data_IF_756927878205
#
_entry.id   IF_756927878205
#
_cell.length_a   1.000
_cell.length_b   1.000
_cell.length_c   1.000
_cell.angle_alpha   90.00
_cell.angle_beta   90.00
_cell.angle_gamma   90.00
#
_symmetry.space_group_name_H-M   'P 1'
#
loop_
_entity.id
_entity.type
_entity.pdbx_description
1 polymer ?
#
# COMPACT_ATOMS: atom_id res chain seq x y z
N UNK A 1 16.06 -5.62 -11.93
CA UNK A 1 17.32 -4.93 -11.29
C UNK A 1 17.70 -3.33 -10.70
N UNK A 2 16.50 -3.14 -11.18
CA UNK A 2 16.09 -1.27 -10.56
C UNK A 2 15.63 -0.88 -9.65
N UNK A 3 15.75 0.12 -8.91
CA UNK A 3 14.88 0.56 -7.54
C UNK A 3 14.28 1.64 -8.61
N UNK A 4 13.19 1.93 -7.47
CA UNK A 4 12.27 3.08 -8.72
C UNK A 4 11.84 4.07 -7.41
N UNK A 5 11.67 5.57 -8.15
CA UNK A 5 11.18 6.37 -7.41
C UNK A 5 9.87 7.10 -7.87
N UNK A 6 9.14 7.40 -7.31
CA UNK A 6 7.60 7.89 -7.89
C UNK A 6 7.76 9.36 -7.21
N UNK A 7 7.60 10.45 -8.36
CA UNK A 7 7.30 11.94 -8.24
C UNK A 7 5.82 12.08 -9.30
N UNK A 8 5.11 12.72 -8.10
CA UNK A 8 4.13 13.47 -8.40
C UNK A 8 3.83 14.48 -9.39
N UNK A 9 3.15 14.43 -10.55
CA UNK A 9 3.81 15.55 -11.39
C UNK A 9 3.19 16.90 -11.01
N UNK A 10 1.57 17.10 -9.93
CA UNK A 10 1.23 17.78 -9.54
C UNK A 10 1.35 18.58 -8.33
N UNK A 11 3.03 17.74 -7.94
CA UNK A 11 3.55 18.10 -6.82
C UNK A 11 4.13 19.87 -6.69
N UNK A 12 4.62 20.68 -6.27
CA UNK A 12 5.13 22.01 -5.96
C UNK A 12 6.70 21.36 -6.88
N UNK A 13 7.41 22.39 -7.86
CA UNK A 13 8.68 22.17 -8.52
C UNK A 13 9.79 21.40 -7.78
N UNK A 14 9.56 22.61 -6.64
CA UNK A 14 10.96 22.29 -5.44
C UNK A 14 10.47 21.15 -4.86
N UNK A 15 9.39 20.69 -4.93
CA UNK A 15 9.47 19.25 -4.72
C UNK A 15 10.23 17.97 -5.26
N UNK A 16 9.62 18.65 -6.11
CA UNK A 16 10.23 17.52 -7.42
C UNK A 16 11.61 17.93 -7.67
N UNK A 17 11.87 18.61 -7.83
CA UNK A 17 13.70 19.01 -8.07
C UNK A 17 14.52 18.25 -7.06
N UNK A 18 14.03 18.43 -5.62
CA UNK A 18 14.33 17.95 -4.26
C UNK A 18 14.66 16.22 -4.69
N UNK A 19 13.23 15.83 -5.02
CA UNK A 19 13.48 14.08 -4.93
C UNK A 19 14.35 13.72 -5.94
N UNK A 20 14.06 14.72 -6.86
CA UNK A 20 14.98 13.98 -8.29
C UNK A 20 16.69 13.86 -7.91
N UNK A 21 17.31 15.41 -7.26
CA UNK A 21 18.49 15.46 -6.79
C UNK A 21 19.06 14.85 -5.58
N UNK A 22 17.97 14.79 -4.73
CA UNK A 22 18.70 13.74 -3.35
C UNK A 22 18.19 12.43 -3.81
N UNK A 23 17.42 11.68 -4.73
CA UNK A 23 17.44 10.32 -5.28
C UNK A 23 18.78 10.01 -5.80
N UNK A 24 18.93 10.93 -7.01
CA UNK A 24 20.04 10.40 -7.58
C UNK A 24 19.59 9.32 -8.91
N UNK A 25 18.37 9.98 -8.97
CA UNK A 25 18.11 8.70 -10.34
C UNK A 25 18.73 9.01 -11.95
N UNK A 26 19.05 7.71 -12.04
CA UNK A 26 19.33 7.68 -13.04
C UNK A 26 18.90 8.31 -14.77
N UNK A 27 17.72 8.05 -14.70
CA UNK A 27 16.58 7.97 -15.51
C UNK A 27 15.43 8.93 -14.99
N UNK A 28 14.96 9.42 -15.54
CA UNK A 28 13.66 9.84 -15.60
C UNK A 28 12.45 9.70 -17.06
N UNK A 29 11.41 9.00 -16.46
CA UNK A 29 10.72 8.33 -17.15
C UNK A 29 9.27 9.45 -17.41
N UNK A 30 9.01 10.13 -18.24
CA UNK A 30 8.23 11.41 -18.30
C UNK A 30 7.09 10.72 -19.19
N UNK A 31 5.91 11.03 -19.93
CA UNK A 31 5.11 10.74 -20.35
C UNK A 31 5.72 11.08 -22.52
N UNK A 32 6.53 11.95 -22.66
CA UNK A 32 7.24 11.89 -23.69
C UNK A 32 8.53 11.20 -23.64
N UNK A 33 8.84 10.57 -22.48
CA UNK A 33 9.95 9.18 -22.77
C UNK A 33 8.84 8.05 -23.55
N UNK A 34 7.63 7.91 -22.97
CA UNK A 34 7.56 6.72 -23.89
C UNK A 34 6.82 6.73 -25.58
N UNK A 35 6.77 7.70 -25.97
CA UNK A 35 5.84 8.89 -27.43
C UNK A 35 7.02 8.24 -27.67
N UNK A 36 8.42 8.66 -27.69
CA UNK A 36 9.80 8.56 -28.50
C UNK A 36 10.02 7.12 -28.40
N UNK A 37 9.88 6.47 -27.64
CA UNK A 37 11.09 5.26 -26.97
C UNK A 37 9.98 3.82 -27.85
N UNK A 38 11.12 3.29 -28.36
CA UNK A 38 10.23 1.88 -28.97
C UNK A 38 10.49 0.57 -29.10
N UNK A 39 9.50 0.41 -27.91
CA UNK A 39 9.80 -0.71 -26.83
C UNK A 39 10.07 -1.88 -27.62
N UNK A 40 9.48 -2.02 -29.38
CA UNK A 40 9.79 -3.14 -30.13
C UNK A 40 11.00 -3.47 -30.29
N UNK A 41 12.11 -2.38 -30.05
CA UNK A 41 13.24 -2.90 -30.49
C UNK A 41 14.08 -3.24 -29.37
N UNK A 42 13.25 -4.00 -28.15
CA UNK A 42 14.02 -4.64 -27.25
C UNK A 42 13.46 -6.18 -27.26
N UNK A 43 14.15 -6.86 -26.74
CA UNK A 43 13.93 -8.36 -26.37
C UNK A 43 12.90 -8.16 -25.27
N UNK A 44 11.61 -9.10 -25.44
CA UNK A 44 10.40 -9.59 -24.72
C UNK A 44 11.36 -10.87 -23.76
N UNK A 45 12.46 -11.26 -24.43
CA UNK A 45 12.68 -12.37 -23.31
C UNK A 45 13.39 -11.91 -21.71
N UNK A 46 12.99 -12.53 -21.58
CA UNK A 46 13.16 -12.57 -19.37
C UNK A 46 14.68 -12.07 -19.31
N UNK A 47 15.45 -11.32 -18.50
CA UNK A 47 16.84 -10.86 -18.69
C UNK A 47 17.30 -11.94 -17.43
N UNK A 48 18.31 -12.44 -17.78
CA UNK A 48 19.01 -12.59 -17.38
C UNK A 48 20.28 -12.21 -15.78
N UNK A 49 18.94 -11.71 -14.70
CA UNK A 49 19.69 -11.05 -13.62
C UNK A 49 19.39 -11.56 -12.51
N UNK A 50 20.69 -11.67 -11.63
CA UNK A 50 20.70 -12.34 -10.37
C UNK A 50 20.18 -10.81 -9.32
N UNK A 51 19.22 -11.43 -8.94
CA UNK A 51 18.65 -10.38 -7.51
C UNK A 51 19.10 -10.72 -6.02
N UNK A 52 19.73 -9.87 -5.20
CA UNK A 52 19.52 -10.17 -3.82
C UNK A 52 18.71 -9.69 -3.03
N UNK A 53 18.39 -10.13 -2.22
CA UNK A 53 17.06 -9.80 -0.94
C UNK A 53 17.46 -8.40 -0.62
N UNK A 54 18.17 -7.82 -0.13
CA UNK A 54 18.70 -6.33 0.34
C UNK A 54 18.80 -5.53 -1.11
N UNK A 55 19.11 -5.58 -2.28
CA UNK A 55 18.71 -4.73 -3.08
C UNK A 55 17.28 -3.87 -3.35
N UNK A 56 17.75 -2.58 -3.14
CA UNK A 56 16.76 -1.52 -3.49
C UNK A 56 15.40 -1.92 -4.17
N UNK A 57 14.48 -2.36 -3.65
CA UNK A 57 12.95 -1.82 -4.46
C UNK A 57 12.47 -0.79 -4.86
N UNK A 58 12.32 -0.10 -3.80
CA UNK A 58 11.75 1.50 -3.91
C UNK A 58 12.07 2.37 -3.22
N UNK A 59 11.99 3.76 -3.27
CA UNK A 59 12.15 4.68 -2.37
C UNK A 59 10.91 5.38 -2.35
N UNK A 60 10.38 5.62 -1.97
CA UNK A 60 8.82 6.43 -1.13
C UNK A 60 9.36 7.66 -0.15
N UNK A 61 9.25 8.66 -0.86
CA UNK A 61 8.92 10.02 -0.08
C UNK A 61 8.48 10.57 0.68
N UNK A 62 8.20 10.75 2.24
CA UNK A 62 6.67 10.88 2.98
C UNK A 62 7.85 12.21 3.58
N UNK A 63 6.49 12.93 4.18
CA UNK A 63 6.43 14.40 4.62
C UNK A 63 7.18 14.12 6.35
N UNK A 64 8.31 14.82 5.88
CA UNK A 64 9.10 14.89 7.02
C UNK A 64 8.68 16.21 8.37
N UNK A 65 9.21 15.51 9.74
CA UNK A 65 8.43 16.56 10.32
C UNK A 65 9.14 17.79 10.42
N UNK A 66 10.32 18.06 9.76
CA UNK A 66 10.85 19.03 9.39
C UNK A 66 10.25 19.72 8.38
N UNK A 67 9.69 19.79 7.65
CA UNK A 67 8.72 19.81 5.91
C UNK A 67 9.93 19.64 5.06
N UNK A 68 10.84 18.99 5.53
CA UNK A 68 11.80 18.06 3.97
C UNK A 68 11.44 16.51 4.15
N UNK A 69 11.01 16.75 3.00
CA UNK A 69 10.70 14.94 2.23
C UNK A 69 11.87 13.80 2.97
N UNK A 70 11.66 12.83 3.14
CA UNK A 70 12.64 11.66 3.28
C UNK A 70 12.46 10.78 2.69
N UNK A 71 13.16 10.00 2.39
CA UNK A 71 13.25 8.70 1.19
C UNK A 71 13.12 7.14 2.11
N UNK A 72 12.28 6.91 1.93
CA UNK A 72 11.69 5.73 2.53
C UNK A 72 12.57 4.18 2.00
N UNK A 73 13.57 3.70 2.23
CA UNK A 73 14.03 2.68 1.38
C UNK A 73 14.32 1.19 2.00
N UNK A 74 13.08 1.09 0.82
CA UNK A 74 12.48 -0.87 0.86
C UNK A 74 13.65 -1.82 0.26
N UNK A 75 13.79 -3.07 0.40
CA UNK A 75 14.28 -3.66 -0.32
C UNK A 75 12.99 -4.70 -0.90
N UNK A 76 14.20 -5.34 -1.48
CA UNK A 76 13.65 -6.72 -2.18
C UNK A 76 12.79 -7.54 -1.11
N UNK A 77 13.60 -8.17 -0.34
CA UNK A 77 13.03 -9.02 0.86
C UNK A 77 11.80 -8.19 1.37
N UNK A 78 11.91 -7.08 1.80
CA UNK A 78 10.96 -6.37 2.88
C UNK A 78 9.37 -6.15 2.30
N UNK A 79 9.34 -5.98 0.97
CA UNK A 79 8.03 -5.80 -0.20
C UNK A 79 7.60 -7.24 -0.35
N UNK A 80 8.58 -8.22 -0.31
CA UNK A 80 8.14 -9.47 -1.00
C UNK A 80 7.56 -10.13 0.43
N UNK A 81 7.96 -10.19 1.77
CA UNK A 81 7.53 -10.27 2.38
C UNK A 81 5.88 -9.92 2.80
N UNK A 82 5.55 -8.43 2.79
CA UNK A 82 4.68 -8.09 2.94
C UNK A 82 3.93 -8.75 1.56
N UNK A 83 3.89 -8.58 0.23
CA UNK A 83 3.34 -9.20 -0.61
C UNK A 83 2.44 -9.97 -0.75
N UNK A 84 3.50 -11.48 -0.43
CA UNK A 84 3.32 -12.48 -0.37
C UNK A 84 2.65 -13.00 0.84
N UNK A 85 2.57 -12.79 1.62
CA UNK A 85 1.76 -12.61 2.82
C UNK A 85 0.74 -12.41 2.53
N UNK A 86 0.41 -11.13 2.60
CA UNK A 86 -0.96 -11.04 2.22
C UNK A 86 -1.78 -11.79 1.24
N UNK A 87 -0.80 -12.06 -0.18
CA UNK A 87 -1.60 -12.75 -1.11
C UNK A 87 -2.17 -14.26 -0.83
N UNK A 88 -1.31 -14.92 0.15
CA UNK A 88 -1.51 -16.26 0.79
C UNK A 88 -3.26 -15.98 1.84
N UNK A 89 -2.38 -15.18 2.68
CA UNK A 89 -3.51 -15.05 3.65
C UNK A 89 -4.91 -15.02 3.18
N UNK A 90 -5.28 -13.73 2.01
CA UNK A 90 -6.46 -13.92 1.84
C UNK A 90 -6.93 -14.44 0.08
N UNK A 91 -5.76 -15.43 -0.46
CA UNK A 91 -5.86 -16.43 -1.09
C UNK A 91 -6.18 -15.29 -2.57
N UNK A 92 -5.48 -14.08 -2.99
CA UNK A 92 -5.22 -14.04 -4.14
C UNK A 92 -4.57 -14.51 -5.09
N UNK A 93 -4.79 -14.63 -6.35
CA UNK A 93 -4.68 -15.54 -7.62
C UNK A 93 -4.76 -14.80 -8.88
N UNK A 94 -4.51 -15.75 -9.84
CA UNK A 94 -4.46 -15.28 -10.93
C UNK A 94 -5.93 -14.79 -11.57
N UNK A 95 -6.71 -15.36 -10.46
CA UNK A 95 -8.42 -14.89 -12.04
C UNK A 95 -9.11 -13.94 -11.00
N UNK A 96 -8.15 -13.23 -9.86
CA UNK A 96 -8.58 -11.97 -9.25
C UNK A 96 -8.28 -10.54 -9.96
N UNK A 97 -9.16 -9.72 -10.00
CA UNK A 97 -8.93 -8.43 -10.53
C UNK A 97 -8.26 -7.16 -9.35
N UNK A 98 -7.33 -6.68 -9.28
CA UNK A 98 -7.38 -6.01 -8.21
C UNK A 98 -7.73 -4.35 -9.25
N UNK A 99 -8.30 -3.17 -7.93
CA UNK A 99 -8.60 -1.93 -8.59
C UNK A 99 -7.81 -1.25 -8.32
N UNK A 100 -6.31 -0.69 -9.19
CA UNK A 100 -5.48 0.37 -8.68
C UNK A 100 -5.89 2.07 -8.00
N UNK A 101 -6.22 2.03 -6.94
CA UNK A 101 -6.65 3.44 -6.34
C UNK A 101 -6.03 4.13 -6.19
N UNK A 102 -4.93 3.86 -5.85
CA UNK A 102 -3.47 4.42 -4.71
C UNK A 102 -2.62 5.30 -6.14
N UNK A 103 -1.99 6.26 -5.68
CA UNK A 103 -0.81 6.99 -6.16
C UNK A 103 0.33 6.47 -6.15
N UNK A 104 1.12 6.61 -6.93
CA UNK A 104 2.21 5.59 -7.31
C UNK A 104 3.55 6.43 -5.96
N UNK A 105 2.94 7.39 -5.38
CA UNK A 105 3.84 8.16 -4.44
C UNK A 105 3.47 7.72 -3.17
N UNK A 106 2.63 6.75 -3.01
CA UNK A 106 2.08 6.16 -1.95
C UNK A 106 2.46 4.00 -1.80
N UNK A 107 2.37 3.71 -0.94
CA UNK A 107 3.06 2.51 -0.74
C UNK A 107 1.94 1.47 -0.66
N UNK A 108 0.58 1.92 -0.71
CA UNK A 108 -0.86 0.94 -1.15
C UNK A 108 -0.15 1.20 -2.32
N UNK A 109 0.01 1.84 -3.47
CA UNK A 109 0.62 1.43 -5.20
C UNK A 109 1.25 0.17 -5.44
N UNK A 110 2.40 -0.34 -4.02
CA UNK A 110 3.01 -0.93 -4.25
C UNK A 110 2.83 -2.24 -3.86
N UNK A 111 1.63 -2.73 -3.11
CA UNK A 111 0.97 -3.91 -3.63
C UNK A 111 -0.03 -4.42 -4.71
N UNK A 112 -0.65 -2.72 -4.95
CA UNK A 112 -1.66 -2.98 -6.56
C UNK A 112 -1.21 -3.55 -7.44
N UNK A 113 0.46 -2.95 -7.80
CA UNK A 113 1.22 -3.18 -8.84
C UNK A 113 2.32 -5.06 -8.48
N UNK A 114 2.63 -4.74 -7.51
CA UNK A 114 3.41 -6.42 -7.32
C UNK A 114 2.81 -7.34 -6.83
N UNK A 115 1.50 -7.30 -5.78
CA UNK A 115 0.47 -7.92 -5.65
C UNK A 115 -0.02 -8.69 -6.49
N UNK A 116 -0.67 -7.76 -7.67
CA UNK A 116 -1.28 -8.38 -9.15
C UNK A 116 0.00 -9.12 -9.74
N UNK A 117 1.07 -8.60 -10.17
CA UNK A 117 2.57 -8.91 -11.01
C UNK A 117 2.75 -10.47 -10.18
N UNK A 118 2.92 -10.45 -9.10
CA UNK A 118 3.02 -12.19 -8.49
C UNK A 118 2.13 -12.72 -8.52
N UNK A 119 1.09 -12.70 -8.69
CA UNK A 119 -0.06 -13.77 -8.76
C UNK A 119 -0.42 -13.76 -10.37
N UNK A 120 -0.07 -13.13 -11.06
CA UNK A 120 -0.64 -13.07 -12.14
C UNK A 120 -2.31 -12.22 -12.65
N UNK A 121 -2.55 -11.22 -11.22
CA UNK A 121 -4.10 -11.23 -10.91
C UNK A 121 -3.87 -10.15 -12.62
N UNK A 122 -5.17 -9.50 -12.71
CA UNK A 122 -5.39 -8.25 -13.10
C UNK A 122 -4.77 -6.87 -12.48
N UNK A 123 -4.10 -5.99 -13.14
CA UNK A 123 -4.49 -4.89 -12.31
C UNK A 123 -5.21 -4.16 -13.20
N UNK A 124 -6.18 -3.12 -12.43
CA UNK A 124 -7.16 -2.64 -13.37
C UNK A 124 -6.95 -0.76 -12.87
N UNK A 125 -6.04 -0.21 -13.87
CA UNK A 125 -6.30 0.99 -13.34
C UNK A 125 -7.20 2.15 -13.42
N UNK A 126 -6.95 2.91 -12.73
CA UNK A 126 -8.08 4.28 -12.60
C UNK A 126 -7.54 5.23 -13.22
N UNK A 127 -8.08 6.21 -13.70
CA UNK A 127 -8.05 7.40 -14.75
C UNK A 127 -8.57 8.66 -13.28
N UNK A 128 -9.51 8.76 -13.21
CA UNK A 128 -9.98 9.36 -11.98
C UNK A 128 -10.81 8.95 -10.91
N UNK A 129 -10.54 8.88 -9.80
CA UNK A 129 -11.09 8.42 -8.78
C UNK A 129 -12.31 9.14 -7.82
N UNK A 130 -12.37 10.42 -8.03
CA UNK A 130 -13.09 11.39 -7.74
C UNK A 130 -14.56 10.87 -8.44
N UNK A 131 -14.62 10.76 -9.63
CA UNK A 131 -16.08 10.67 -10.64
C UNK A 131 -16.44 9.20 -10.15
N UNK A 132 -17.20 8.95 -9.43
CA UNK A 132 -18.46 8.04 -8.67
C UNK A 132 -18.39 7.31 -10.14
N UNK A 133 -19.60 7.63 -10.71
CA UNK A 133 -19.56 7.11 -12.35
C UNK A 133 -19.19 6.22 -13.59
N UNK A 134 -17.88 6.93 -13.07
CA UNK A 134 -16.95 6.45 -13.82
C UNK A 134 -16.61 4.97 -13.22
N UNK A 135 -16.37 5.21 -11.90
CA UNK A 135 -15.50 4.17 -11.02
C UNK A 135 -16.45 2.95 -10.42
N UNK A 136 -17.59 2.95 -10.32
CA UNK A 136 -19.14 2.25 -10.48
C UNK A 136 -18.92 1.87 -11.96
N UNK A 137 -19.00 1.91 -12.92
CA UNK A 137 -18.98 1.35 -14.11
C UNK A 137 -17.66 0.32 -14.97
N UNK A 138 -16.67 1.29 -13.76
CA UNK A 138 -15.20 0.27 -14.05
C UNK A 138 -15.16 -1.32 -13.28
N UNK A 139 -15.54 -0.59 -11.93
CA UNK A 139 -15.68 -2.34 -11.17
C UNK A 139 -16.50 -3.06 -11.27
N UNK A 140 -18.51 -2.39 -12.39
CA UNK A 140 -19.08 -3.73 -12.92
C UNK A 140 -18.05 -3.97 -14.21
N UNK A 141 -17.91 -3.26 -14.82
CA UNK A 141 -17.46 -3.84 -16.52
C UNK A 141 -15.97 -4.79 -16.42
N UNK A 142 -15.77 -4.61 -15.14
CA UNK A 142 -14.04 -5.58 -15.55
C UNK A 142 -14.41 -6.39 -14.21
N UNK A 143 -15.32 -6.61 -13.32
CA UNK A 143 -15.61 -7.55 -12.28
C UNK A 143 -14.57 -7.52 -11.37
N UNK A 144 -14.24 -6.20 -10.66
CA UNK A 144 -13.04 -6.43 -10.11
C UNK A 144 -13.50 -7.07 -8.60
N UNK A 145 -12.74 -7.80 -8.06
CA UNK A 145 -12.61 -8.83 -6.91
C UNK A 145 -11.72 -8.64 -5.64
N UNK A 146 -10.74 -7.66 -5.84
CA UNK A 146 -10.45 -6.79 -5.04
C UNK A 146 -10.13 -5.31 -4.63
N UNK A 147 -10.73 -4.74 -3.54
CA UNK A 147 -10.69 -3.38 -3.71
C UNK A 147 -9.54 -3.19 -2.38
N UNK A 148 -8.31 -2.12 -2.69
CA UNK A 148 -7.27 -1.81 -1.68
C UNK A 148 -7.43 -0.10 -1.85
N UNK A 149 -7.66 0.35 -0.82
CA UNK A 149 -7.60 1.97 -0.55
C UNK A 149 -7.78 2.47 0.83
N UNK A 150 -7.27 3.50 0.82
CA UNK A 150 -7.70 4.17 1.90
C UNK A 150 -9.25 4.43 2.19
N UNK A 151 -9.49 4.54 3.69
CA UNK A 151 -11.21 4.47 4.65
C UNK A 151 -12.00 5.57 3.52
N UNK A 152 -11.68 6.74 3.33
CA UNK A 152 -12.33 8.03 2.70
C UNK A 152 -12.59 7.95 1.25
N UNK A 153 -11.76 7.11 0.83
CA UNK A 153 -11.96 6.55 -0.65
C UNK A 153 -13.15 5.60 -0.96
N UNK A 154 -13.10 4.36 0.24
CA UNK A 154 -14.36 3.82 -0.14
C UNK A 154 -15.59 4.24 0.69
N UNK A 155 -15.33 5.77 1.62
CA UNK A 155 -16.62 6.22 1.94
C UNK A 155 -16.89 6.69 0.67
N UNK A 156 -16.31 7.49 -0.04
CA UNK A 156 -16.66 8.30 -0.95
C UNK A 156 -17.35 7.75 -2.10
N UNK A 157 -16.89 6.04 -2.52
CA UNK A 157 -17.86 5.16 -3.59
C UNK A 157 -19.26 5.25 -2.52
N UNK A 158 -19.02 4.33 -1.36
CA UNK A 158 -20.23 3.97 -0.91
C UNK A 158 -21.26 5.31 -1.10
N UNK A 159 -20.74 6.33 -0.27
CA UNK A 159 -21.95 7.30 -0.50
C UNK A 159 -22.42 8.06 -1.33
N UNK A 160 -21.40 8.24 -2.93
CA UNK A 160 -21.76 8.22 -4.17
C UNK A 160 -22.70 7.41 -4.95
N UNK A 161 -22.65 5.87 -4.67
CA UNK A 161 -23.13 4.68 -5.47
C UNK A 161 -24.85 5.34 -4.90
N UNK A 162 -25.91 4.61 -6.10
CA UNK A 162 -26.61 4.78 -5.47
C UNK A 162 -27.42 3.69 -4.25
N UNK A 163 -28.55 3.38 -3.75
CA UNK A 163 -28.92 2.57 -2.43
C UNK A 163 -29.49 1.36 -2.87
N UNK A 164 -29.70 0.62 -4.35
CA UNK A 164 -29.84 -0.22 -4.50
C UNK A 164 -28.81 -0.99 -4.92
N UNK A 165 -27.29 -0.60 -5.35
CA UNK A 165 -26.60 -1.17 -6.39
C UNK A 165 -25.82 -1.92 -5.24
N UNK A 166 -25.51 -3.43 -6.16
CA UNK A 166 -24.38 -4.49 -5.65
C UNK A 166 -23.36 -4.90 -6.16
N UNK A 167 -22.21 -5.08 -5.55
CA UNK A 167 -20.82 -5.53 -6.34
C UNK A 167 -20.76 -7.01 -5.87
N UNK A 168 -21.16 -7.82 -6.44
CA UNK A 168 -20.90 -9.04 -5.72
C UNK A 168 -19.72 -9.87 -6.15
N UNK A 169 -19.00 -9.38 -6.72
CA UNK A 169 -17.76 -9.74 -7.34
C UNK A 169 -16.40 -8.98 -6.49
N UNK A 170 -16.62 -7.96 -5.81
CA UNK A 170 -15.55 -7.56 -4.67
C UNK A 170 -15.68 -8.71 -3.79
N UNK A 171 -14.92 -10.05 -3.01
CA UNK A 171 -14.79 -10.42 -2.60
C UNK A 171 -13.52 -9.91 -1.25
N UNK A 172 -12.99 -9.34 -1.39
CA UNK A 172 -11.85 -9.04 -0.60
C UNK A 172 -11.84 -7.48 -1.06
N UNK A 173 -12.36 -6.33 0.76
CA UNK A 173 -11.62 -5.23 0.60
C UNK A 173 -10.54 -5.04 1.70
N UNK A 174 -9.32 -4.16 1.30
CA UNK A 174 -8.53 -4.07 1.98
C UNK A 174 -8.42 -2.07 2.21
N UNK A 175 -8.39 -2.42 3.61
CA UNK A 175 -8.57 -0.93 3.80
C UNK A 175 -7.15 -0.57 5.27
N UNK A 176 -6.71 0.53 4.30
CA UNK A 176 -5.31 1.09 5.50
C UNK A 176 -5.01 2.56 5.35
N UNK A 177 -3.91 3.11 6.03
CA UNK A 177 -3.49 4.96 5.85
C UNK A 177 -4.31 5.48 6.86
N UNK A 178 -5.30 5.26 7.48
CA UNK A 178 -5.96 5.71 8.29
C UNK A 178 -7.07 5.22 9.54
N UNK A 179 -7.91 6.01 10.19
CA UNK A 179 -9.09 4.79 11.35
C UNK A 179 -10.01 4.45 10.37
N UNK A 180 -10.12 3.34 10.52
CA UNK A 180 -11.59 3.21 9.55
C UNK A 180 -13.06 3.01 10.57
N UNK A 181 -14.20 3.85 10.15
CA UNK A 181 -15.17 3.64 11.20
C UNK A 181 -15.53 2.76 11.52
N UNK A 182 -16.47 2.30 12.73
CA UNK A 182 -16.50 0.70 12.83
C UNK A 182 -18.17 0.70 12.44
N UNK A 183 -18.76 1.56 11.32
CA UNK A 183 -20.16 1.28 10.75
C UNK A 183 -19.51 0.92 9.23
N UNK A 184 -18.05 1.20 9.05
CA UNK A 184 -17.61 1.27 7.43
C UNK A 184 -17.43 -0.47 6.76
N UNK A 185 -17.36 -1.32 7.68
CA UNK A 185 -17.55 -2.79 7.51
C UNK A 185 -18.60 -3.05 7.42
N UNK A 186 -19.75 -2.60 7.88
CA UNK A 186 -21.26 -3.01 8.16
C UNK A 186 -22.16 -2.51 6.17
N UNK A 187 -21.43 -1.24 6.19
CA UNK A 187 -21.81 -0.75 4.99
C UNK A 187 -21.25 -0.86 3.77
N UNK A 188 -19.75 -1.65 3.85
CA UNK A 188 -19.34 -2.36 2.97
C UNK A 188 -20.24 -3.87 2.18
N UNK A 189 -20.75 -4.50 3.70
CA UNK A 189 -21.47 -5.91 3.14
C UNK A 189 -22.51 -5.60 3.04
N UNK A 190 -22.76 -4.82 2.91
CA UNK A 190 -24.41 -3.76 2.34
C UNK A 190 -24.38 -4.22 0.72
N UNK A 191 -23.22 -3.48 0.47
CA UNK A 191 -23.19 -3.78 -0.89
C UNK A 191 -22.14 -4.59 -2.31
N UNK A 192 -21.39 -5.10 -1.18
CA UNK A 192 -20.12 -6.31 -1.03
C UNK A 192 -20.55 -7.71 -0.36
N UNK A 193 -21.93 -7.91 -0.67
CA UNK A 193 -22.06 -9.21 -0.11
C UNK A 193 -21.31 -10.34 0.71
N UNK A 194 -20.27 -10.49 -0.44
CA UNK A 194 -19.42 -11.68 -0.04
C UNK A 194 -17.63 -11.02 0.46
N UNK A 195 -18.14 -9.77 0.80
CA UNK A 195 -16.42 -9.15 0.84
C UNK A 195 -16.10 -9.69 2.13
N UNK A 196 -14.66 -10.26 2.41
CA UNK A 196 -13.88 -9.95 3.23
C UNK A 196 -13.30 -8.72 3.61
N UNK A 197 -13.84 -8.03 4.64
CA UNK A 197 -12.72 -7.08 5.18
C UNK A 197 -11.67 -6.77 6.12
N UNK A 198 -11.27 -6.22 5.41
CA UNK A 198 -9.60 -6.29 6.32
C UNK A 198 -9.29 -5.05 6.69
N UNK A 199 -8.56 -4.48 7.97
CA UNK A 199 -8.37 -3.40 8.49
C UNK A 199 -6.74 -4.09 8.22
N UNK A 200 -5.44 -3.39 7.29
CA UNK A 200 -4.40 -3.26 7.39
C UNK A 200 -3.95 -1.78 8.00
N UNK A 201 -2.66 -2.26 8.39
CA UNK A 201 -1.67 -0.84 8.83
C UNK A 201 -0.59 -0.81 9.14
N UNK A 202 0.24 -0.50 9.06
CA UNK A 202 1.69 -0.27 9.61
C UNK A 202 2.29 1.48 8.81
N UNK A 203 3.79 1.64 9.61
CA UNK A 203 4.23 2.82 8.19
C UNK A 203 4.91 2.57 6.97
N UNK A 204 5.11 3.24 6.59
CA UNK A 204 5.79 3.27 5.49
C UNK A 204 7.04 2.96 5.48
N UNK A 205 7.81 2.87 6.93
CA UNK A 205 8.87 2.32 7.51
C UNK A 205 8.78 0.91 7.37
N UNK A 206 7.75 0.42 7.80
CA UNK A 206 7.61 -1.41 7.49
C UNK A 206 6.98 -1.79 6.27
N UNK A 207 7.17 -1.30 5.49
CA UNK A 207 6.75 -1.75 3.87
C UNK A 207 5.26 -2.15 3.74
N UNK A 208 4.38 -1.13 3.13
CA UNK A 208 3.35 -1.11 3.06
C UNK A 208 2.35 -1.12 4.19
N UNK A 209 2.44 -2.51 4.75
CA UNK A 209 1.93 -3.26 5.84
C UNK A 209 2.41 -4.04 6.47
N UNK A 210 2.47 -3.87 8.29
CA UNK A 210 2.93 -4.86 8.80
C UNK A 210 2.10 -5.47 9.89
N UNK A 211 0.91 -5.26 9.99
CA UNK A 211 -0.32 -5.87 10.78
C UNK A 211 -1.78 -5.97 10.07
N UNK A 212 -2.44 -6.59 10.12
CA UNK A 212 -3.84 -6.72 9.59
C UNK A 212 -4.63 -7.37 11.01
N UNK A 213 -5.77 -7.59 10.48
CA UNK A 213 -7.36 -7.52 11.31
C UNK A 213 -8.28 -7.85 10.17
N UNK A 214 -8.36 -9.24 10.19
CA UNK A 214 -9.96 -9.37 9.37
C UNK A 214 -11.08 -8.92 10.14
N UNK A 215 -11.89 -8.29 9.93
CA UNK A 215 -13.28 -7.54 10.49
C UNK A 215 -14.57 -8.47 10.09
N UNK A 216 -14.46 -9.75 10.99
CA UNK A 216 -15.60 -10.19 10.95
C UNK A 216 -16.99 -10.10 11.50
N UNK A 217 -16.85 -9.58 12.81
CA UNK A 217 -17.29 -8.91 13.80
C UNK A 217 -16.97 -7.54 14.04
N UNK A 218 -17.45 -6.54 14.59
CA UNK A 218 -18.02 -5.19 15.12
C UNK A 218 -18.42 -5.22 16.51
N UNK A 219 -17.96 -4.58 17.16
CA UNK A 219 -18.61 -4.83 18.27
C UNK A 219 -18.78 -3.07 18.29
N UNK A 220 -20.20 -2.61 18.31
CA UNK A 220 -20.85 -1.89 19.16
C UNK A 220 -19.65 -0.99 20.02
N UNK A 221 -19.57 -1.16 21.10
CA UNK A 221 -18.85 -0.26 21.87
C UNK A 221 -17.33 0.16 21.76
N UNK A 222 -16.43 -0.35 20.33
CA UNK A 222 -15.70 0.11 19.55
C UNK A 222 -15.19 1.32 19.21
N UNK A 223 -14.80 2.00 19.71
CA UNK A 223 -14.01 3.66 19.17
C UNK A 223 -13.58 3.38 17.22
N UNK A 224 -12.85 2.20 17.34
CA UNK A 224 -11.91 2.17 16.04
C UNK A 224 -11.79 0.83 15.73
N UNK A 225 -11.98 0.47 14.26
CA UNK A 225 -11.69 -1.22 13.88
C UNK A 225 -10.26 -1.37 14.94
N UNK A 226 -10.00 -2.70 15.67
CA UNK A 226 -8.91 -2.86 15.89
C UNK A 226 -7.58 -3.64 15.15
N UNK A 227 -6.39 -2.53 15.54
CA UNK A 227 -4.98 -2.64 14.47
C UNK A 227 -4.36 -3.95 14.38
N UNK A 228 -5.13 -4.65 15.14
CA UNK A 228 -4.69 -6.02 14.87
C UNK A 228 -3.42 -7.17 15.30
N UNK A 229 -2.85 -8.22 14.63
CA UNK A 229 -1.73 -9.16 14.59
C UNK A 229 -1.01 -8.73 13.35
N UNK A 230 1.07 -9.03 13.76
CA UNK A 230 1.82 -8.60 12.80
C UNK A 230 1.45 -9.43 11.53
N UNK A 231 1.67 -9.07 10.30
CA UNK A 231 2.16 -10.02 9.49
C UNK A 231 3.41 -10.92 9.52
N UNK A 232 3.48 -11.76 8.79
CA UNK A 232 4.17 -13.39 8.94
C UNK A 232 5.93 -12.30 8.91
N UNK A 233 6.75 -12.82 9.61
CA UNK A 233 7.95 -12.38 9.77
C UNK A 233 8.24 -10.76 10.32
N UNK A 234 6.55 -10.67 10.94
CA UNK A 234 6.98 -8.77 11.71
C UNK A 234 6.81 -8.86 12.87
N UNK A 235 7.13 -8.36 13.47
CA UNK A 235 6.83 -8.37 15.15
C UNK A 235 6.63 -7.05 15.85
N UNK A 236 5.78 -7.26 16.82
CA UNK A 236 5.18 -5.85 17.00
C UNK A 236 5.31 -5.94 18.43
N UNK A 237 5.68 -4.40 19.43
CA UNK A 237 6.40 -4.47 20.88
C UNK A 237 5.29 -3.02 21.32
N UNK A 238 4.89 -3.37 22.34
CA UNK A 238 3.93 -1.99 23.28
C UNK A 238 5.27 -1.82 24.27
N UNK A 239 5.99 -0.61 23.93
CA UNK A 239 7.15 -1.04 24.94
C UNK A 239 7.28 0.88 25.58
N UNK A 240 7.37 0.97 27.40
CA UNK A 240 7.27 1.70 28.44
C UNK A 240 8.34 2.68 27.79
N UNK A 241 9.04 3.75 28.52
CA UNK A 241 10.25 5.19 28.58
C UNK A 241 11.15 4.23 28.80
N UNK A 242 11.08 2.93 29.82
CA UNK A 242 12.73 2.71 29.67
C UNK A 242 12.92 1.19 28.51
N UNK A 243 12.06 1.29 27.69
CA UNK A 243 12.47 -0.03 27.05
C UNK A 243 11.70 -0.92 26.95
N UNK A 244 10.94 -1.21 27.79
CA UNK A 244 10.39 -3.01 28.50
C UNK A 244 8.83 -3.01 28.38
N UNK A 245 8.48 -4.15 27.79
CA UNK A 245 6.95 -4.31 27.29
C UNK A 245 5.97 -4.26 28.25
N UNK A 246 5.04 -3.49 27.89
CA UNK A 246 3.86 -3.05 28.86
C UNK A 246 3.11 -4.25 29.20
N UNK A 247 2.46 -4.23 30.02
CA UNK A 247 1.44 -5.49 30.62
C UNK A 247 0.12 -5.36 29.77
N UNK A 248 -0.75 -6.01 29.72
CA UNK A 248 -1.79 -6.36 28.69
C UNK A 248 -2.61 -4.42 29.47
N UNK A 249 -3.40 -4.21 28.30
CA UNK A 249 -4.21 -3.05 28.75
C UNK A 249 -3.18 -1.63 29.51
N UNK A 250 -2.17 -1.78 29.39
CA UNK A 250 -0.81 -0.50 29.45
C UNK A 250 -0.79 -0.28 28.54
N UNK A 251 -0.68 0.84 28.05
CA UNK A 251 -0.88 2.47 26.61
C UNK A 251 1.23 1.95 26.47
N UNK A 252 1.59 2.20 25.87
CA UNK A 252 2.88 2.65 25.53
C UNK A 252 3.40 2.87 24.02
N UNK A 253 4.50 3.00 23.40
CA UNK A 253 4.93 3.03 22.58
C UNK A 253 5.23 1.94 21.21
N UNK A 254 4.50 2.15 19.97
CA UNK A 254 4.46 0.65 19.34
C UNK A 254 5.90 1.00 18.73
N UNK A 255 6.85 -0.44 18.75
CA UNK A 255 7.97 -0.56 18.05
C UNK A 255 7.52 -1.27 16.78
N UNK A 256 7.72 -1.43 15.61
CA UNK A 256 7.22 -2.76 14.27
C UNK A 256 8.86 -3.03 14.26
N UNK A 257 8.76 -4.33 13.91
CA UNK A 257 10.20 -5.42 13.56
C UNK A 257 10.38 -6.07 12.81
N UNK A 258 10.88 -7.13 12.64
CA UNK A 258 11.19 -7.82 11.45
C UNK A 258 11.50 -7.79 9.83
N UNK A 259 11.27 -8.33 9.20
CA UNK A 259 11.86 -8.19 7.56
C UNK A 259 11.23 -7.38 7.02
N UNK A 260 10.03 -6.56 7.40
CA UNK A 260 9.44 -5.72 6.55
C UNK A 260 10.19 -4.34 6.75
N UNK A 261 10.95 -4.45 8.21
CA UNK A 261 11.26 -2.88 8.25
C UNK A 261 12.29 -2.41 7.04
N UNK A 262 12.04 -1.34 6.69
CA UNK A 262 13.55 -0.63 5.77
C UNK A 262 14.89 -0.44 6.55
N UNK A 263 15.54 -0.52 5.29
CA UNK A 263 16.96 -0.21 5.32
C UNK A 263 17.33 1.46 6.77
N UNK A 264 15.87 2.27 6.42
CA UNK A 264 16.71 3.48 7.05
C UNK A 264 15.61 4.27 6.01
N UNK A 265 16.18 5.77 6.00
CA UNK A 265 16.16 6.69 5.68
C UNK A 265 17.14 7.13 4.10
N UNK A 266 16.79 7.48 3.07
CA UNK A 266 17.67 7.75 1.83
C UNK A 266 19.08 8.74 2.20
N UNK A 267 20.21 8.49 2.73
CA UNK A 267 21.11 9.85 2.71
C UNK A 267 21.17 10.54 3.94
N UNK A 268 20.19 9.45 4.76
CA UNK A 268 20.25 10.82 6.19
C UNK A 268 20.17 9.27 7.33
N UNK A 269 21.44 9.43 7.97
CA UNK A 269 21.87 8.51 8.34
C UNK A 269 21.57 8.98 10.11
N UNK A 270 21.55 10.25 9.90
CA UNK A 270 20.91 10.55 11.34
C UNK A 270 19.70 10.37 11.96
N UNK A 271 18.57 10.41 10.82
CA UNK A 271 17.12 10.49 11.15
C UNK A 271 17.10 8.58 11.25
N UNK A 272 17.89 8.15 10.20
CA UNK A 272 17.77 6.64 10.54
C UNK A 272 18.24 6.36 12.04
N UNK A 273 18.92 6.44 12.32
CA UNK A 273 19.34 6.04 13.77
C UNK A 273 18.16 6.53 15.09
N UNK A 274 18.04 7.35 14.64
CA UNK A 274 16.62 8.04 15.81
C UNK A 274 15.42 6.79 15.53
N UNK A 275 14.94 6.31 14.29
CA UNK A 275 13.84 5.75 13.78
C UNK A 275 14.20 4.17 14.09
N UNK A 276 15.45 3.70 13.53
CA UNK A 276 15.25 2.83 13.26
C UNK A 276 16.82 2.00 15.03
#
# INVERSE_FOLDING_TARGET
GAAYVAIDPTYPKERQEYILSNSGSAYLLEPEFYETYNINQYSDTALDITYHPEDIAYLIYTSGSTGVPKGVVITQSAVMNTVLDINQKFSIDNTDKIIGLSSMCFDLSVYDIFGSLSTGAKLVEIEDIHDISYLERIVEKEGITVWNSVPAIMEMFLNGIGNERLFPTINTVLLSGDWIPVNMPNAIKKVCENARVVSLGGATEGSIWSIYYPVDYVDPEWKSIPYGKPLANQTYYVLNYEGRECPVGVSGELYIGGKGVAQGYFKDQEKTNKAF
#
